data_IF_795376180449
#
_entry.id   IF_795376180449
#
_cell.length_a   1.000
_cell.length_b   1.000
_cell.length_c   1.000
_cell.angle_alpha   90.00
_cell.angle_beta   90.00
_cell.angle_gamma   90.00
#
_symmetry.space_group_name_H-M   'P 1'
#
loop_
_entity.id
_entity.type
_entity.pdbx_description
1 polymer ?
#
# COMPACT_ATOMS: atom_id res chain seq x y z
N UNK A 1 -1.12 21.54 -12.87
CA UNK A 1 -0.95 19.72 -12.40
C UNK A 1 -0.61 19.38 -13.37
N UNK A 2 -1.46 19.36 -14.60
CA UNK A 2 -1.47 18.78 -15.85
C UNK A 2 -0.08 18.34 -16.62
N UNK A 3 0.09 19.99 -16.36
CA UNK A 3 1.28 20.31 -17.42
C UNK A 3 2.67 19.22 -16.56
N UNK A 4 2.55 19.12 -15.59
CA UNK A 4 3.79 18.39 -14.75
C UNK A 4 3.60 16.73 -15.02
N UNK A 5 1.99 16.47 -14.66
CA UNK A 5 1.98 14.91 -14.70
C UNK A 5 2.44 14.60 -16.51
N UNK A 6 1.98 15.90 -17.30
CA UNK A 6 2.30 15.95 -18.34
C UNK A 6 3.84 14.95 -19.11
N UNK A 7 4.69 16.43 -18.82
CA UNK A 7 5.55 16.02 -18.60
C UNK A 7 6.89 15.34 -18.07
N UNK A 8 6.26 14.88 -16.80
CA UNK A 8 7.15 13.39 -16.23
C UNK A 8 6.76 12.14 -16.80
N UNK A 9 5.54 11.72 -16.83
CA UNK A 9 4.79 10.68 -17.18
C UNK A 9 5.32 10.14 -18.43
N UNK A 10 5.29 11.21 -19.39
CA UNK A 10 5.83 10.70 -21.05
C UNK A 10 6.74 10.85 -21.25
N UNK A 11 7.97 11.33 -20.31
CA UNK A 11 9.33 11.55 -20.47
C UNK A 11 9.66 10.18 -20.34
N UNK A 12 8.63 9.44 -19.27
CA UNK A 12 9.37 7.89 -18.99
C UNK A 12 8.40 6.68 -19.07
N UNK A 13 7.29 6.83 -20.10
CA UNK A 13 6.50 5.76 -20.61
C UNK A 13 6.93 4.62 -20.57
N UNK A 14 8.08 4.28 -21.27
CA UNK A 14 9.60 3.83 -21.92
C UNK A 14 9.98 2.70 -20.78
N UNK A 15 10.11 3.64 -19.60
CA UNK A 15 11.07 2.66 -18.29
C UNK A 15 10.39 2.41 -17.18
N UNK A 16 8.99 2.97 -16.97
CA UNK A 16 8.60 3.14 -15.46
C UNK A 16 7.43 2.52 -15.51
N UNK A 17 7.07 0.99 -14.76
CA UNK A 17 5.87 0.56 -14.96
C UNK A 17 4.40 0.84 -13.85
N UNK A 18 4.98 1.93 -12.80
CA UNK A 18 3.88 2.08 -11.96
C UNK A 18 4.30 3.69 -11.75
N UNK A 19 3.02 4.39 -11.05
CA UNK A 19 3.13 5.56 -10.40
C UNK A 19 2.35 6.17 -9.19
N UNK A 20 2.57 6.34 -7.98
CA UNK A 20 1.87 6.72 -6.90
C UNK A 20 1.60 8.31 -7.67
N UNK A 21 0.41 8.22 -8.31
CA UNK A 21 -0.01 9.74 -8.48
C UNK A 21 -0.49 10.36 -7.88
N UNK A 22 -0.98 10.07 -6.49
CA UNK A 22 -1.55 11.10 -5.88
C UNK A 22 -0.84 10.29 -4.00
N UNK A 23 0.36 11.22 -3.02
CA UNK A 23 0.45 10.54 -2.21
C UNK A 23 -0.13 11.24 -0.78
N UNK A 24 -0.82 10.26 0.20
CA UNK A 24 -1.53 10.89 1.49
C UNK A 24 -2.23 11.91 1.24
N UNK A 25 -3.12 12.09 0.45
CA UNK A 25 -4.49 13.13 0.65
C UNK A 25 -5.19 12.67 1.43
N UNK A 26 -5.28 11.51 2.15
CA UNK A 26 -6.38 11.33 3.38
C UNK A 26 -5.85 11.77 5.04
N UNK A 27 -6.49 11.94 5.63
CA UNK A 27 -6.94 12.63 6.97
C UNK A 27 -6.88 11.17 7.77
N UNK A 28 -5.58 11.48 8.99
CA UNK A 28 -5.53 10.43 9.96
C UNK A 28 -6.74 11.05 11.23
N UNK A 29 -7.06 12.05 11.11
CA UNK A 29 -8.42 12.05 11.96
C UNK A 29 -9.66 11.81 11.64
N UNK A 30 -9.34 10.62 12.95
CA UNK A 30 -11.06 9.38 13.29
C UNK A 30 -11.95 10.33 12.58
N UNK A 31 -12.09 10.85 12.80
CA UNK A 31 -13.56 11.95 13.29
C UNK A 31 -13.78 12.82 12.25
N UNK A 32 -12.41 13.26 11.55
CA UNK A 32 -12.86 14.17 10.31
C UNK A 32 -14.40 13.71 9.12
N UNK A 33 -15.56 14.54 8.74
CA UNK A 33 -16.04 14.68 8.52
C UNK A 33 -16.04 14.87 6.89
N UNK A 34 -14.77 15.58 6.59
CA UNK A 34 -13.81 15.74 5.50
C UNK A 34 -12.84 14.52 5.31
N UNK A 35 -12.67 13.59 4.24
CA UNK A 35 -11.68 12.53 4.65
C UNK A 35 -10.39 12.90 4.16
N UNK A 36 -10.37 14.38 3.60
CA UNK A 36 -8.72 14.79 2.89
C UNK A 36 -8.32 15.78 3.78
N UNK A 37 -6.51 15.57 4.04
CA UNK A 37 -6.18 16.46 4.32
C UNK A 37 -6.13 17.85 3.91
N UNK A 38 -6.04 18.89 4.57
CA UNK A 38 -5.91 20.34 4.10
C UNK A 38 -4.60 20.44 2.83
N UNK A 39 -5.00 21.23 1.82
CA UNK A 39 -3.75 21.28 1.10
C UNK A 39 -3.73 22.37 0.12
N UNK A 40 -3.21 22.97 -0.27
CA UNK A 40 -3.30 23.31 -1.49
C UNK A 40 -4.09 23.04 -2.92
N UNK A 41 -3.96 21.94 -2.78
CA UNK A 41 -4.27 21.18 -3.61
C UNK A 41 -5.91 21.12 -4.11
N UNK A 42 -6.36 20.94 -2.67
CA UNK A 42 -7.75 20.46 -2.36
C UNK A 42 -8.28 21.75 -2.70
N UNK A 43 -7.60 23.20 -2.01
CA UNK A 43 -7.85 24.59 -1.42
C UNK A 43 -8.27 24.89 -3.17
N UNK A 44 -7.30 24.85 -3.88
CA UNK A 44 -7.76 25.48 -5.63
C UNK A 44 -8.72 24.47 -6.14
N UNK A 45 -8.62 23.27 -6.13
CA UNK A 45 -9.58 22.36 -7.22
C UNK A 45 -10.89 22.19 -6.40
N UNK A 46 -11.21 22.91 -5.13
CA UNK A 46 -12.63 22.44 -4.73
C UNK A 46 -12.46 21.49 -3.98
N UNK A 47 -11.78 20.46 -3.35
CA UNK A 47 -12.33 19.20 -3.13
C UNK A 47 -11.36 18.41 -3.44
N UNK A 48 -12.00 16.97 -3.74
CA UNK A 48 -10.85 15.54 -4.00
C UNK A 48 -10.82 15.57 -5.67
N UNK A 49 -11.55 16.75 -6.28
CA UNK A 49 -11.53 16.92 -8.07
C UNK A 49 -10.24 16.67 -8.29
N UNK A 50 -8.89 17.39 -7.61
CA UNK A 50 -7.27 17.27 -7.94
C UNK A 50 -6.81 15.73 -8.14
N UNK A 51 -8.07 14.96 -7.40
CA UNK A 51 -6.74 13.84 -7.24
C UNK A 51 -7.89 12.81 -8.69
N UNK A 52 -8.96 13.05 -8.91
CA UNK A 52 -9.42 12.64 -10.53
C UNK A 52 -9.43 13.01 -11.35
N UNK A 53 -8.68 14.05 -11.43
CA UNK A 53 -7.96 14.49 -12.07
C UNK A 53 -6.61 14.39 -12.81
N UNK A 54 -5.55 14.50 -11.50
CA UNK A 54 -4.26 13.98 -11.63
C UNK A 54 -4.54 12.34 -12.27
N UNK A 55 -5.00 11.30 -12.15
CA UNK A 55 -5.45 10.51 -12.56
C UNK A 55 -6.01 9.81 -14.00
N UNK A 56 -6.95 11.11 -14.17
CA UNK A 56 -7.29 11.49 -15.63
C UNK A 56 -5.85 11.76 -16.53
N UNK A 57 -5.15 12.45 -16.01
CA UNK A 57 -3.66 13.00 -17.01
C UNK A 57 -2.92 12.17 -16.75
N UNK A 58 -2.78 11.43 -15.78
CA UNK A 58 -1.62 10.23 -15.58
C UNK A 58 -1.82 9.05 -16.62
N UNK A 59 -3.50 8.46 -17.01
CA UNK A 59 -3.71 7.60 -17.80
C UNK A 59 -3.68 8.15 -19.29
N UNK A 60 -4.09 9.35 -19.46
CA UNK A 60 -3.84 10.15 -21.12
C UNK A 60 -2.32 10.20 -21.42
N UNK A 61 -1.25 10.53 -20.07
CA UNK A 61 -0.02 10.55 -20.48
C UNK A 61 0.77 9.56 -21.00
N UNK A 62 0.29 7.88 -20.10
CA UNK A 62 0.97 6.65 -20.52
C UNK A 62 -0.65 6.00 -20.05
N UNK A 63 -0.95 5.13 -21.10
CA UNK A 63 -2.16 4.83 -21.30
C UNK A 63 -1.63 2.67 -20.88
N UNK A 64 -0.16 2.57 -20.29
CA UNK A 64 -0.01 1.00 -19.90
C UNK A 64 0.66 0.85 -18.32
N UNK A 65 0.57 2.58 -17.98
CA UNK A 65 1.66 2.20 -16.69
C UNK A 65 0.54 1.97 -15.40
N UNK A 66 0.83 1.00 -14.38
CA UNK A 66 -0.23 1.30 -13.41
C UNK A 66 -0.48 2.43 -12.43
N UNK A 67 -1.42 2.86 -12.05
CA UNK A 67 -1.55 4.01 -11.53
C UNK A 67 -2.31 4.05 -9.92
N UNK A 68 -1.19 4.53 -8.79
CA UNK A 68 -1.39 4.00 -7.23
C UNK A 68 -1.88 5.00 -6.71
N UNK A 69 -2.59 5.02 -5.90
CA UNK A 69 -2.98 5.97 -4.43
C UNK A 69 -2.08 5.20 -3.91
N UNK A 70 -1.07 6.26 -3.24
CA UNK A 70 -0.24 5.90 -1.88
C UNK A 70 -0.28 6.35 -0.83
N UNK A 71 -0.70 5.74 0.61
CA UNK A 71 -0.82 6.26 1.60
C UNK A 71 0.04 5.72 3.08
N UNK A 72 0.51 6.46 3.96
CA UNK A 72 0.92 5.68 5.78
C UNK A 72 -0.75 5.55 5.86
N UNK A 73 0.05 4.76 7.49
CA UNK A 73 -1.30 4.49 8.48
C UNK A 73 -2.52 3.89 7.57
N UNK A 74 -2.40 3.11 6.09
CA UNK A 74 -3.48 2.55 5.29
C UNK A 74 -4.16 1.38 5.76
N UNK A 75 -3.32 1.31 6.38
CA UNK A 75 -3.71 -0.45 7.57
C UNK A 75 -4.27 0.06 9.28
N UNK A 76 -4.27 1.72 9.53
CA UNK A 76 -5.23 1.83 10.58
C UNK A 76 -6.46 1.76 10.31
N UNK A 77 -7.54 0.90 11.08
CA UNK A 77 -9.05 0.87 10.62
C UNK A 77 -9.78 2.12 10.21
N UNK A 78 -9.58 3.34 10.91
CA UNK A 78 -10.39 4.57 10.48
C UNK A 78 -9.77 5.18 8.80
N UNK A 79 -8.32 5.20 9.05
CA UNK A 79 -8.41 5.52 7.93
C UNK A 79 -8.07 4.74 6.64
N UNK A 80 -8.18 3.33 7.01
CA UNK A 80 -8.28 2.38 5.94
C UNK A 80 -9.44 2.74 5.26
N UNK A 81 -10.71 3.20 5.81
CA UNK A 81 -11.52 2.97 5.84
C UNK A 81 -11.90 4.21 4.70
N UNK A 82 -11.71 5.50 4.83
CA UNK A 82 -11.97 6.23 3.85
C UNK A 82 -11.07 5.85 2.82
N UNK A 83 -9.72 5.67 3.01
CA UNK A 83 -9.28 5.32 1.54
C UNK A 83 -10.07 4.35 0.52
N UNK A 84 -10.29 3.53 1.49
CA UNK A 84 -11.33 2.76 0.59
C UNK A 84 -12.82 3.32 -0.20
N UNK A 85 -13.37 3.93 1.00
CA UNK A 85 -14.66 4.80 0.47
C UNK A 85 -14.20 5.27 -0.76
N UNK A 86 -13.59 6.02 -0.46
CA UNK A 86 -12.51 7.66 -1.75
C UNK A 86 -12.34 7.16 -2.70
N UNK A 87 -11.75 5.59 -2.88
CA UNK A 87 -11.10 4.90 -4.00
C UNK A 87 -12.00 4.29 -4.58
N UNK A 88 -13.21 3.66 -4.19
CA UNK A 88 -14.08 3.51 -4.39
C UNK A 88 -15.11 3.76 -5.17
N UNK A 89 -15.46 5.42 -4.31
CA UNK A 89 -16.35 6.15 -5.27
C UNK A 89 -15.52 6.87 -6.34
N UNK A 90 -14.07 6.73 -6.27
CA UNK A 90 -13.60 7.10 -7.89
C UNK A 90 -13.52 6.16 -8.81
N UNK A 91 -13.20 4.94 -8.52
CA UNK A 91 -13.77 4.27 -9.60
C UNK A 91 -14.88 3.63 -9.72
N UNK A 92 -16.06 4.15 -9.53
CA UNK A 92 -17.18 4.07 -9.90
C UNK A 92 -17.69 5.29 -10.58
N UNK A 93 -16.68 6.01 -10.72
CA UNK A 93 -17.20 7.27 -11.32
C UNK A 93 -16.02 7.50 -12.55
N UNK A 94 -15.33 6.06 -12.85
CA UNK A 94 -14.63 5.92 -14.14
C UNK A 94 -12.87 6.95 -13.98
N UNK A 95 -12.78 6.78 -12.78
CA UNK A 95 -11.03 7.05 -12.40
C UNK A 95 -10.30 6.58 -12.26
N UNK A 96 -9.21 6.38 -13.19
CA UNK A 96 -8.35 4.94 -13.63
C UNK A 96 -7.55 4.99 -12.46
N UNK A 97 -7.72 4.07 -11.03
CA UNK A 97 -7.08 3.67 -10.08
C UNK A 97 -6.88 2.03 -10.16
N UNK A 98 -5.69 1.78 -10.60
CA UNK A 98 -5.45 0.18 -10.80
C UNK A 98 -5.15 -0.29 -9.44
N UNK A 99 -4.20 0.27 -8.65
CA UNK A 99 -3.94 -0.03 -7.34
C UNK A 99 -3.86 0.99 -6.11
N UNK A 100 -3.48 0.75 -4.87
CA UNK A 100 -3.33 1.15 -3.40
C UNK A 100 -2.15 0.55 -2.98
N UNK A 101 -1.13 1.63 -3.02
CA UNK A 101 0.29 1.72 -1.96
C UNK A 101 -0.04 1.86 -0.73
N UNK A 102 0.14 0.69 0.25
CA UNK A 102 0.04 0.81 1.28
C UNK A 102 1.90 0.83 1.81
N UNK A 103 2.25 2.35 2.49
CA UNK A 103 3.65 2.84 2.78
C UNK A 103 4.18 1.86 3.68
N UNK A 104 3.48 1.04 5.25
CA UNK A 104 4.17 0.14 5.65
C UNK A 104 5.10 0.85 6.82
N UNK A 105 5.12 1.72 6.84
CA UNK A 105 5.92 2.64 7.87
C UNK A 105 5.12 2.27 9.55
N UNK A 106 5.43 1.16 9.99
CA UNK A 106 4.96 0.00 11.10
C UNK A 106 5.72 0.18 12.41
N UNK A 107 5.52 -0.49 13.54
CA UNK A 107 6.02 -0.78 14.33
C UNK A 107 6.30 -2.06 14.95
N UNK A 108 6.94 -2.25 16.22
CA UNK A 108 6.62 -3.59 16.40
C UNK A 108 5.40 -4.12 17.05
N UNK A 109 4.44 -2.92 17.71
CA UNK A 109 3.33 -2.86 18.21
C UNK A 109 2.08 -2.74 17.40
N UNK A 110 2.11 -1.80 16.39
CA UNK A 110 0.97 -1.24 15.65
C UNK A 110 1.27 -0.74 14.24
N UNK A 111 0.55 -1.00 13.31
CA UNK A 111 -0.87 -2.14 13.31
C UNK A 111 -0.57 -3.44 13.11
N UNK A 112 -1.82 -3.83 14.20
CA UNK A 112 -2.05 -5.18 14.40
C UNK A 112 -1.91 -6.17 13.03
N UNK A 113 -1.34 -7.32 13.17
CA UNK A 113 -1.40 -8.32 12.13
C UNK A 113 -2.41 -8.36 11.55
N UNK A 114 -3.76 -8.59 12.20
CA UNK A 114 -5.24 -8.89 11.53
C UNK A 114 -6.09 -7.47 10.88
N UNK A 115 -5.23 -6.02 11.73
CA UNK A 115 -5.54 -4.55 10.98
C UNK A 115 -4.81 -4.92 9.32
N UNK A 116 -3.22 -4.88 9.68
CA UNK A 116 -3.08 -5.09 7.93
C UNK A 116 -3.40 -6.03 7.11
N UNK A 117 -3.98 -7.35 7.78
CA UNK A 117 -4.79 -8.62 6.83
C UNK A 117 -5.96 -7.82 6.26
N UNK A 118 -6.55 -7.69 7.08
CA UNK A 118 -8.17 -7.25 7.04
C UNK A 118 -7.86 -5.84 6.06
N UNK A 119 -6.86 -4.53 5.70
CA UNK A 119 -6.79 -3.37 5.12
C UNK A 119 -6.41 -4.69 3.52
N UNK A 120 -5.60 -5.44 3.58
CA UNK A 120 -5.45 -6.18 2.49
C UNK A 120 -6.87 -7.11 1.68
N UNK A 121 -7.69 -7.62 2.15
CA UNK A 121 -8.79 -8.04 1.93
C UNK A 121 -9.81 -6.95 1.17
N UNK A 122 -10.09 -5.72 1.97
CA UNK A 122 -10.62 -4.91 2.18
C UNK A 122 -10.15 -3.95 0.56
N UNK A 123 -9.27 -3.88 0.57
CA UNK A 123 -8.73 -3.07 -0.83
C UNK A 123 -8.61 -4.07 -1.81
N UNK A 124 -8.36 -5.21 -1.81
CA UNK A 124 -9.02 -5.93 -2.99
C UNK A 124 -10.32 -6.21 -2.91
N UNK A 125 -10.53 -5.71 -2.54
CA UNK A 125 -12.47 -5.65 -3.43
C UNK A 125 -12.68 -4.50 -4.61
N UNK A 126 -11.60 -3.30 -4.41
CA UNK A 126 -12.38 -2.57 -5.36
C UNK A 126 -10.39 -2.32 -5.96
N UNK A 127 -9.46 -2.93 -6.05
CA UNK A 127 -8.21 -2.86 -6.99
C UNK A 127 -7.59 -4.37 -6.99
N UNK A 128 -7.06 -4.24 -8.16
CA UNK A 128 -6.22 -5.38 -9.00
C UNK A 128 -4.72 -5.54 -7.79
N UNK A 129 -4.31 -4.40 -7.68
CA UNK A 129 -2.87 -4.53 -7.67
C UNK A 129 -2.50 -3.82 -5.53
N UNK A 130 -2.09 -4.09 -4.90
CA UNK A 130 -1.74 -3.43 -4.02
C UNK A 130 -0.51 -3.79 -3.66
N UNK A 131 0.27 -2.73 -3.32
CA UNK A 131 1.34 -2.62 -3.31
C UNK A 131 2.11 -2.40 -1.74
N UNK A 132 3.14 -2.92 -1.16
CA UNK A 132 3.90 -2.26 -0.20
C UNK A 132 4.99 -1.41 -0.64
N UNK A 133 5.09 -0.22 -0.16
CA UNK A 133 5.67 0.82 -1.31
C UNK A 133 7.43 1.50 -0.23
N UNK A 134 6.97 1.02 1.39
CA UNK A 134 8.17 1.96 1.95
C UNK A 134 8.34 0.87 3.19
N UNK A 135 8.64 -0.19 3.21
CA UNK A 135 8.33 -1.14 4.22
C UNK A 135 9.56 -0.70 5.09
N UNK A 136 8.95 -0.03 6.38
CA UNK A 136 9.85 -0.26 7.51
C UNK A 136 9.39 -0.77 8.91
N UNK A 137 9.56 -1.08 9.64
CA UNK A 137 9.52 -1.99 11.19
C UNK A 137 10.23 -1.49 12.47
N UNK A 138 10.13 0.30 12.91
CA UNK A 138 10.47 0.52 13.77
C UNK A 138 10.79 -0.39 15.01
N UNK A 139 11.53 -0.63 16.23
CA UNK A 139 11.74 -1.45 17.56
C UNK A 139 10.83 -0.08 18.53
N UNK A 140 10.58 0.77 18.25
CA UNK A 140 9.84 1.78 19.04
C UNK A 140 8.41 1.74 19.50
N UNK A 141 7.65 3.05 19.31
CA UNK A 141 6.23 2.72 19.23
C UNK A 141 5.86 4.10 18.64
N UNK A 142 6.62 5.03 18.30
CA UNK A 142 6.33 5.80 16.89
C UNK A 142 5.65 5.28 15.87
N UNK A 143 4.73 6.01 15.05
CA UNK A 143 4.31 5.35 13.57
C UNK A 143 3.77 6.41 12.30
N UNK A 144 4.00 5.80 11.32
CA UNK A 144 3.47 6.79 9.90
C UNK A 144 4.63 7.96 9.63
N UNK A 145 4.41 8.63 8.83
CA UNK A 145 5.18 8.91 7.67
C UNK A 145 5.98 10.89 8.27
N UNK A 146 5.80 10.73 9.54
CA UNK A 146 6.54 11.72 9.88
C UNK A 146 8.10 12.30 10.04
N UNK A 147 8.46 13.20 9.85
CA UNK A 147 10.46 13.31 10.15
C UNK A 147 10.37 13.60 11.67
N UNK A 148 9.49 13.18 12.43
CA UNK A 148 9.46 13.41 14.06
C UNK A 148 11.09 12.67 14.40
N UNK A 149 12.29 12.55 14.16
CA UNK A 149 13.27 11.79 14.57
C UNK A 149 13.87 11.93 16.25
N UNK A 150 13.02 11.90 17.11
CA UNK A 150 13.23 11.83 18.49
C UNK A 150 12.92 10.24 19.42
N UNK A 151 14.47 10.15 19.87
CA UNK A 151 14.62 9.51 21.22
C UNK A 151 14.09 7.95 21.27
N UNK A 152 14.64 6.93 20.43
CA UNK A 152 14.66 5.74 20.90
C UNK A 152 14.57 4.95 22.07
N UNK A 153 13.37 4.01 22.28
CA UNK A 153 12.81 3.64 23.44
C UNK A 153 14.22 2.50 23.71
N UNK A 154 15.33 2.52 22.93
CA UNK A 154 16.55 1.46 23.35
C UNK A 154 16.47 -0.10 22.45
N UNK A 155 17.20 -0.37 22.05
CA UNK A 155 17.15 -2.00 21.30
C UNK A 155 17.11 -3.08 22.66
N UNK A 156 16.18 -3.59 22.87
CA UNK A 156 16.33 -4.98 23.56
C UNK A 156 16.10 -6.35 23.13
N UNK A 157 16.79 -7.50 24.08
CA UNK A 157 16.45 -8.78 23.57
C UNK A 157 14.78 -9.34 23.23
N UNK A 158 14.00 -8.44 24.27
CA UNK A 158 12.45 -8.62 23.77
C UNK A 158 12.02 -7.98 22.61
N UNK A 159 12.34 -6.68 22.35
CA UNK A 159 11.97 -6.31 21.28
C UNK A 159 12.61 -6.56 19.75
N UNK A 160 13.69 -6.93 20.17
CA UNK A 160 14.43 -7.85 18.84
C UNK A 160 13.62 -8.92 18.40
N UNK A 161 12.97 -9.91 19.34
CA UNK A 161 11.96 -11.15 19.63
C UNK A 161 11.00 -10.43 18.89
N UNK A 162 10.43 -9.40 19.17
CA UNK A 162 9.10 -8.94 18.63
C UNK A 162 9.13 -8.49 17.48
N UNK A 163 10.17 -7.63 16.90
CA UNK A 163 10.21 -7.23 15.58
C UNK A 163 10.62 -8.73 14.66
N UNK A 164 10.81 -9.77 15.26
CA UNK A 164 11.63 -11.29 14.25
C UNK A 164 9.91 -11.45 14.46
N UNK A 165 9.25 -11.75 15.27
CA UNK A 165 7.66 -11.66 15.00
C UNK A 165 7.00 -10.76 13.86
N UNK A 166 6.79 -10.30 14.13
CA UNK A 166 6.30 -8.71 13.73
C UNK A 166 6.60 -9.37 12.18
N UNK A 167 7.85 -9.34 11.75
CA UNK A 167 8.25 -9.44 9.93
C UNK A 167 8.29 -11.26 9.94
N UNK A 168 8.20 -11.65 10.28
CA UNK A 168 7.60 -13.60 9.92
C UNK A 168 6.19 -12.75 10.13
N UNK A 169 5.04 -12.69 11.01
CA UNK A 169 3.75 -12.87 10.83
C UNK A 169 3.06 -11.85 9.74
N UNK A 170 3.91 -10.68 9.60
CA UNK A 170 3.62 -9.91 8.81
C UNK A 170 3.87 -10.54 7.03
N UNK A 171 4.98 -11.25 6.52
CA UNK A 171 5.52 -11.63 5.58
C UNK A 171 4.11 -13.02 5.25
N UNK A 172 4.23 -13.91 6.04
CA UNK A 172 2.81 -14.88 6.38
C UNK A 172 1.52 -14.21 5.75
N UNK A 173 1.30 -13.08 5.90
CA UNK A 173 0.01 -12.56 5.34
C UNK A 173 0.28 -12.20 4.14
N UNK A 174 1.34 -11.44 3.90
CA UNK A 174 1.73 -10.87 2.56
C UNK A 174 1.58 -12.55 1.20
N UNK A 175 1.89 -13.62 1.83
CA UNK A 175 1.95 -14.59 0.89
C UNK A 175 0.74 -15.34 0.70
N UNK A 176 -0.23 -15.58 1.64
CA UNK A 176 -1.45 -15.50 2.04
C UNK A 176 -2.53 -14.92 0.74
N UNK A 177 -2.05 -13.81 0.64
CA UNK A 177 -2.61 -12.54 -0.40
C UNK A 177 -1.68 -12.15 -1.85
N UNK A 178 -0.47 -13.08 -1.83
CA UNK A 178 -0.08 -13.14 -2.66
C UNK A 178 -0.55 -12.91 -3.92
N UNK A 179 -1.95 -13.16 -4.59
CA UNK A 179 -2.69 -13.07 -5.77
C UNK A 179 -2.77 -11.75 -5.98
N UNK A 180 -2.86 -10.72 -4.96
CA UNK A 180 -3.05 -9.38 -4.80
C UNK A 180 -2.27 -8.28 -4.55
N UNK A 181 -1.32 -8.91 -3.48
CA UNK A 181 0.05 -8.65 -3.19
C UNK A 181 1.08 -8.49 -3.94
N UNK A 182 1.04 -7.61 -5.22
CA UNK A 182 2.39 -7.58 -5.93
C UNK A 182 3.54 -7.13 -5.68
N UNK A 183 3.92 -6.34 -4.81
CA UNK A 183 4.96 -5.76 -4.76
C UNK A 183 5.06 -5.45 -3.24
N UNK A 184 6.77 -5.43 -2.26
CA UNK A 184 7.11 -5.23 -1.38
C UNK A 184 8.42 -4.19 -1.40
N UNK A 185 8.23 -3.25 -1.09
CA UNK A 185 9.80 -2.34 -1.35
C UNK A 185 10.13 -1.70 0.51
N UNK A 186 11.45 -2.09 0.52
CA UNK A 186 11.78 -1.18 1.77
C UNK A 186 12.45 -0.09 1.88
N UNK A 187 11.61 1.06 2.74
CA UNK A 187 12.35 1.92 2.68
C UNK A 187 13.84 2.44 3.29
N UNK A 188 14.60 2.33 2.52
CA UNK A 188 15.90 2.11 2.20
C UNK A 188 16.47 0.62 2.86
N UNK A 189 17.98 0.57 2.23
CA UNK A 189 18.87 -0.58 2.49
C UNK A 189 19.11 -1.23 3.54
N UNK A 190 19.58 -0.25 4.63
CA UNK A 190 20.00 -0.50 5.71
C UNK A 190 19.67 0.18 7.33
N UNK A 191 19.52 -0.32 8.40
CA UNK A 191 19.71 0.91 9.53
C UNK A 191 20.49 1.71 9.28
N UNK A 192 21.67 1.88 9.02
CA UNK A 192 22.64 3.24 8.59
C UNK A 192 21.77 4.24 7.74
N UNK A 193 21.10 3.77 6.98
CA UNK A 193 20.61 4.64 5.59
C UNK A 193 19.36 5.19 5.82
N UNK A 194 18.74 4.49 6.87
CA UNK A 194 17.70 4.84 7.13
C UNK A 194 17.06 6.12 7.10
N UNK A 195 16.20 7.17 6.94
CA UNK A 195 15.52 8.07 7.31
C UNK A 195 14.68 8.09 8.75
N UNK A 196 14.78 7.24 9.66
CA UNK A 196 14.19 6.66 11.13
C UNK A 196 15.47 6.94 11.59
N UNK A 197 16.73 6.90 11.34
CA UNK A 197 17.98 6.58 12.17
C UNK A 197 18.36 5.15 12.82
N UNK A 198 19.09 4.75 12.75
CA UNK A 198 19.89 3.51 13.20
C UNK A 198 19.47 2.70 14.33
N UNK A 199 18.83 3.76 15.46
CA UNK A 199 18.70 3.50 16.73
C UNK A 199 17.46 2.79 16.84
N UNK A 200 16.62 3.09 15.52
CA UNK A 200 15.27 2.28 15.53
C UNK A 200 15.10 1.06 14.71
N UNK A 201 16.33 0.69 14.65
CA UNK A 201 16.63 -0.72 14.15
C UNK A 201 15.76 -1.34 12.85
N UNK A 202 15.46 -0.35 11.75
CA UNK A 202 13.90 -0.67 11.22
C UNK A 202 13.78 -1.82 9.90
N UNK A 203 15.07 -2.01 9.47
CA UNK A 203 15.43 -2.92 8.20
C UNK A 203 15.76 -4.30 8.56
N UNK A 204 16.17 -4.90 7.42
CA UNK A 204 16.78 -5.97 6.82
C UNK A 204 18.36 -5.85 7.16
N UNK A 205 18.99 -5.04 7.29
CA UNK A 205 20.33 -5.06 7.06
C UNK A 205 20.76 -3.73 8.60
N UNK A 206 22.15 -4.02 8.96
CA UNK A 206 22.39 -3.14 10.30
C UNK A 206 22.88 -2.10 9.97
N UNK A 207 23.75 -1.31 10.63
CA UNK A 207 24.22 -0.54 10.79
C UNK A 207 25.84 -0.35 9.46
N UNK A 208 26.29 -1.90 9.78
CA UNK A 208 27.41 -2.04 8.49
C UNK A 208 27.50 -2.92 7.15
N UNK A 209 26.20 -2.72 6.89
CA UNK A 209 25.20 -3.39 5.58
C UNK A 209 25.31 -5.18 5.61
N UNK A 210 25.30 -5.73 7.08
CA UNK A 210 25.47 -6.82 7.22
C UNK A 210 23.78 -7.77 7.20
N UNK A 211 23.60 -8.68 7.02
CA UNK A 211 21.86 -9.00 6.91
C UNK A 211 21.90 -9.27 8.48
N UNK A 212 21.18 -8.99 9.30
CA UNK A 212 20.53 -9.28 10.17
C UNK A 212 19.67 -10.54 10.58
N UNK A 213 19.33 -11.37 11.51
CA UNK A 213 18.67 -12.75 11.88
C UNK A 213 17.56 -12.48 10.73
N UNK A 214 16.67 -11.55 11.01
CA UNK A 214 15.45 -11.45 10.01
C UNK A 214 15.47 -11.66 8.60
N UNK A 215 16.52 -11.34 8.49
CA UNK A 215 17.08 -11.20 6.69
C UNK A 215 16.51 -12.17 6.15
N UNK A 216 17.17 -13.56 6.69
CA UNK A 216 17.29 -15.32 6.07
C UNK A 216 15.78 -15.32 6.44
N UNK A 217 14.90 -15.40 7.71
CA UNK A 217 13.51 -15.33 8.12
C UNK A 217 12.60 -14.97 6.42
N UNK A 218 12.73 -13.52 5.87
CA UNK A 218 12.36 -13.07 5.18
C UNK A 218 12.58 -13.63 3.54
N UNK A 219 13.88 -13.96 3.59
CA UNK A 219 14.44 -14.36 2.16
C UNK A 219 13.84 -15.87 1.97
N UNK A 220 14.34 -17.14 3.02
CA UNK A 220 13.75 -18.47 3.00
C UNK A 220 12.66 -18.97 3.89
N UNK A 221 11.30 -17.82 3.86
CA UNK A 221 10.23 -18.02 3.58
C UNK A 221 9.60 -19.15 3.16
N UNK A 222 9.22 -20.22 3.81
CA UNK A 222 8.56 -21.21 3.91
C UNK A 222 7.02 -21.51 4.28
N UNK A 223 6.30 -21.45 3.58
CA UNK A 223 4.98 -21.34 4.05
C UNK A 223 4.72 -23.13 4.36
N UNK A 224 4.22 -22.85 5.55
CA UNK A 224 3.62 -24.58 6.23
C UNK A 224 2.44 -25.17 5.00
N UNK A 225 2.53 -26.02 5.35
CA UNK A 225 1.33 -26.94 4.52
C UNK A 225 -0.03 -26.75 4.20
N UNK A 226 -0.54 -26.02 5.28
CA UNK A 226 -1.45 -25.60 5.80
C UNK A 226 -1.60 -24.10 5.27
N UNK A 227 -0.78 -23.56 5.35
CA UNK A 227 -0.65 -22.11 4.54
C UNK A 227 -0.95 -22.14 3.11
N UNK A 228 -0.50 -23.38 2.55
CA UNK A 228 -0.07 -23.82 1.37
C UNK A 228 -1.44 -24.17 0.91
N UNK A 229 -2.49 -24.54 1.87
CA UNK A 229 -4.15 -24.93 1.18
C UNK A 229 -4.90 -23.68 1.35
N UNK A 230 -4.55 -22.92 2.14
CA UNK A 230 -5.19 -21.52 2.20
C UNK A 230 -4.85 -20.49 1.06
N UNK A 231 -3.72 -20.71 1.29
CA UNK A 231 -3.33 -19.55 -0.41
C UNK A 231 -4.35 -20.52 -1.74
N UNK A 232 -4.26 -21.66 -1.85
CA UNK A 232 -4.25 -22.67 -2.56
C UNK A 232 -6.36 -22.04 -2.77
N UNK A 233 -6.72 -21.76 -1.72
CA UNK A 233 -8.55 -21.65 -1.63
C UNK A 233 -8.88 -20.18 -2.02
N UNK A 234 -7.97 -19.08 -1.70
CA UNK A 234 -8.14 -18.27 -1.63
C UNK A 234 -7.64 -17.58 -3.28
N UNK A 235 -7.17 -17.50 -4.11
CA UNK A 235 -7.11 -17.81 -5.35
C UNK A 235 -8.38 -18.20 -6.05
N UNK A 236 -8.43 -19.86 -5.48
CA UNK A 236 -9.66 -20.36 -6.18
C UNK A 236 -10.73 -19.22 -6.27
N UNK A 237 -10.81 -18.31 -5.38
CA UNK A 237 -12.52 -17.47 -4.56
C UNK A 237 -11.69 -16.41 -5.77
N UNK A 238 -10.79 -15.95 -5.72
CA UNK A 238 -10.61 -14.28 -6.40
C UNK A 238 -10.65 -14.71 -8.46
N UNK A 239 -10.18 -15.83 -8.53
CA UNK A 239 -10.09 -16.11 -10.18
C UNK A 239 -11.46 -16.47 -9.78
N UNK A 240 -12.53 -17.13 -9.23
CA UNK A 240 -14.01 -17.18 -9.48
C UNK A 240 -14.78 -15.48 -9.27
N UNK A 241 -14.06 -14.74 -8.94
CA UNK A 241 -15.13 -13.14 -8.53
C UNK A 241 -14.86 -12.74 -9.91
N UNK A 242 -13.51 -13.34 -10.45
CA UNK A 242 -13.04 -12.08 -11.63
C UNK A 242 -14.15 -12.73 -12.91
N UNK A 243 -13.86 -13.96 -13.41
CA UNK A 243 -14.84 -14.49 -14.30
C UNK A 243 -16.23 -13.69 -13.87
N UNK A 244 -16.86 -14.31 -12.64
CA UNK A 244 -18.09 -13.40 -12.91
C UNK A 244 -18.11 -12.32 -12.69
N UNK A 245 -17.19 -11.29 -12.39
CA UNK A 245 -17.37 -9.70 -12.75
C UNK A 245 -17.01 -9.19 -14.48
N UNK A 246 -16.46 -10.46 -14.58
CA UNK A 246 -16.20 -10.21 -16.52
C UNK A 246 -17.33 -10.65 -17.23
N UNK A 247 -17.86 -11.57 -17.01
CA UNK A 247 -19.71 -12.25 -17.39
C UNK A 247 -20.74 -11.13 -17.09
N UNK A 248 -20.39 -10.35 -16.36
CA UNK A 248 -21.16 -9.50 -15.76
C UNK A 248 -21.33 -8.24 -16.14
N UNK A 249 -20.02 -7.91 -16.70
CA UNK A 249 -19.44 -6.58 -17.47
C UNK A 249 -19.82 -6.92 -19.40
N UNK A 250 -19.72 -8.31 -20.19
CA UNK A 250 -20.47 -8.31 -20.80
C UNK A 250 -21.56 -8.86 -21.07
N UNK A 251 -22.45 -9.03 -20.14
CA UNK A 251 -23.54 -8.93 -20.26
C UNK A 251 -24.48 -7.65 -20.05
N UNK A 252 -23.94 -6.58 -19.15
CA UNK A 252 -24.20 -5.08 -19.62
C UNK A 252 -23.54 -4.81 -21.19
N UNK A 253 -22.57 -4.86 -21.50
CA UNK A 253 -22.58 -4.45 -22.59
C UNK A 253 -23.40 -5.02 -24.02
N UNK A 254 -23.83 -6.05 -23.87
CA UNK A 254 -24.71 -7.04 -25.00
C UNK A 254 -26.24 -5.95 -24.55
N UNK A 255 -26.42 -5.92 -23.17
CA UNK A 255 -27.96 -5.15 -23.19
C UNK A 255 -27.78 -3.80 -23.86
N UNK A 256 -26.82 -2.89 -23.66
CA UNK A 256 -26.52 -1.94 -24.40
C UNK A 256 -26.23 -1.72 -25.42
N UNK A 257 -25.88 -2.99 -26.24
CA UNK A 257 -25.60 -2.71 -27.79
C UNK A 257 -26.89 -3.58 -28.30
N UNK A 258 -28.03 -3.86 -27.82
CA UNK A 258 -29.56 -3.99 -28.22
C UNK A 258 -30.52 -3.31 -28.10
N UNK A 259 -30.01 -2.07 -27.67
CA UNK A 259 -31.21 -0.93 -27.46
C UNK A 259 -30.75 0.46 -28.46
#
# INVERSE_FOLDING_TARGET
>A
MKTHIDAVVKRYSDIIYCWDVVNEAVTDDANATDPLRPSQWKTIAGGDEFIRKAFQFAREADPDALLFYNDYNAAVPAKRDKIYNMVKEMKAAGVPIDGIGMQGHFNIYEPSIENIEAAIVKYSEIVDHIHFTELDIRVNRQMGGGLAIQQGEGVTDERLQMFEEKYINFFEVLRRHADVVSVVTFWNVADADSWLGADNYPLLFDDNFEPKPVYYKVRDFTPTKEEKKIAKKAKKSVARKASNAADAKAALAQKNFNR
#
